data_IF_230516571336
#
_entry.id   IF_230516571336
#
_cell.length_a   1.000
_cell.length_b   1.000
_cell.length_c   1.000
_cell.angle_alpha   90.00
_cell.angle_beta   90.00
_cell.angle_gamma   90.00
#
_symmetry.space_group_name_H-M   'P 1'
#
loop_
_entity.id
_entity.type
_entity.pdbx_description
1 polymer ?
#
# COMPACT_ATOMS: atom_id res chain seq x y z
N UNK A 1 22.21 22.92 23.26
CA UNK A 1 20.85 23.28 22.75
C UNK A 1 20.74 22.52 21.39
N UNK A 2 19.01 21.62 22.10
CA UNK A 2 18.92 21.17 20.72
C UNK A 2 18.00 22.31 19.51
N UNK A 3 18.45 22.08 18.23
CA UNK A 3 18.09 23.08 16.95
C UNK A 3 17.13 22.34 16.81
N UNK A 4 16.15 22.74 16.48
CA UNK A 4 14.29 22.93 15.58
C UNK A 4 15.03 23.30 14.05
N UNK A 5 14.81 21.93 13.40
CA UNK A 5 14.51 21.69 11.90
C UNK A 5 13.41 22.78 11.06
N UNK A 6 13.16 23.48 10.69
CA UNK A 6 11.85 23.32 10.23
C UNK A 6 11.53 21.99 9.59
N UNK A 7 10.39 21.45 9.42
CA UNK A 7 9.48 20.09 8.97
C UNK A 7 9.54 20.88 7.27
N UNK A 8 10.32 20.71 6.24
CA UNK A 8 9.95 20.89 5.33
C UNK A 8 8.56 20.98 4.76
N UNK A 9 7.71 21.86 3.58
CA UNK A 9 6.75 21.57 3.25
C UNK A 9 6.45 20.61 2.85
N UNK A 10 5.66 19.27 3.68
CA UNK A 10 5.34 18.01 3.27
C UNK A 10 4.51 18.01 1.88
N UNK A 11 5.01 18.15 0.73
CA UNK A 11 4.02 18.00 -0.23
C UNK A 11 2.46 17.33 0.01
N UNK A 12 1.27 18.21 -0.46
CA UNK A 12 0.41 17.34 -0.67
C UNK A 12 0.13 16.52 -1.24
N UNK A 13 -0.59 15.19 -0.28
CA UNK A 13 -0.35 13.84 -0.66
C UNK A 13 -1.13 13.67 -1.77
N UNK A 14 -0.27 12.77 -3.25
CA UNK A 14 -0.98 12.42 -4.41
C UNK A 14 -2.14 12.17 -4.37
N UNK A 15 -2.73 11.80 -3.39
CA UNK A 15 -4.28 11.04 -3.23
C UNK A 15 -5.54 11.89 -3.42
N UNK A 16 -5.33 13.16 -3.50
CA UNK A 16 -5.86 14.55 -4.27
C UNK A 16 -5.58 15.70 -5.55
N UNK A 17 -4.56 14.87 -5.95
CA UNK A 17 -4.18 15.86 -7.06
C UNK A 17 -4.60 15.28 -8.54
N UNK A 18 -5.82 15.94 -8.78
CA UNK A 18 -5.87 16.25 -10.19
C UNK A 18 -4.42 17.01 -11.34
N UNK A 19 -3.70 16.21 -11.92
CA UNK A 19 -3.12 16.77 -13.32
C UNK A 19 -3.72 15.88 -14.62
N UNK A 20 -3.23 17.55 -15.37
CA UNK A 20 -3.55 17.48 -16.59
C UNK A 20 -2.01 17.12 -17.09
N UNK A 21 -2.15 16.02 -17.71
CA UNK A 21 -0.64 15.33 -18.73
C UNK A 21 -1.04 15.81 -20.20
N UNK A 22 0.04 16.30 -20.85
CA UNK A 22 0.10 16.28 -22.29
C UNK A 22 0.88 14.86 -22.87
N UNK A 23 0.49 13.66 -23.32
CA UNK A 23 0.74 12.77 -23.24
C UNK A 23 0.76 12.56 -24.96
N UNK A 24 1.30 11.64 -25.43
CA UNK A 24 1.47 11.39 -26.94
C UNK A 24 0.49 9.67 -27.17
N UNK A 25 -0.13 9.11 -28.49
CA UNK A 25 -0.54 7.86 -29.11
C UNK A 25 0.42 7.03 -28.63
N UNK A 26 2.32 7.18 -28.08
CA UNK A 26 2.84 5.88 -28.05
C UNK A 26 2.83 6.13 -26.48
N UNK A 27 2.35 6.84 -25.86
CA UNK A 27 2.99 6.91 -24.06
C UNK A 27 2.34 6.12 -23.48
N UNK A 28 3.12 5.14 -22.89
CA UNK A 28 2.64 3.94 -22.49
C UNK A 28 2.27 4.21 -20.62
N UNK A 29 1.34 3.55 -20.43
CA UNK A 29 1.61 3.71 -19.07
C UNK A 29 2.62 3.55 -17.51
N UNK A 30 3.68 2.46 -18.16
CA UNK A 30 4.91 3.00 -17.68
C UNK A 30 5.43 4.40 -17.72
N UNK A 31 5.33 5.26 -18.63
CA UNK A 31 5.63 6.46 -19.15
C UNK A 31 5.37 7.42 -18.54
N UNK A 32 4.13 7.05 -18.15
CA UNK A 32 2.70 7.89 -17.42
C UNK A 32 3.02 7.79 -16.13
N UNK A 33 3.07 6.76 -15.41
CA UNK A 33 3.90 6.38 -14.25
C UNK A 33 5.09 7.02 -13.44
N UNK A 34 6.10 7.16 -14.37
CA UNK A 34 7.29 7.84 -14.42
C UNK A 34 7.14 8.85 -14.03
N UNK A 35 6.67 9.72 -15.41
CA UNK A 35 6.67 11.25 -15.42
C UNK A 35 5.29 12.01 -14.08
N UNK A 36 4.35 10.83 -14.13
CA UNK A 36 3.66 11.59 -12.34
C UNK A 36 4.48 11.36 -11.26
N UNK A 37 5.65 10.27 -10.82
CA UNK A 37 6.45 10.67 -9.68
C UNK A 37 7.30 11.22 -10.22
N UNK A 38 7.67 11.85 -11.70
CA UNK A 38 9.25 12.97 -11.33
C UNK A 38 8.24 14.14 -11.09
N UNK A 39 7.15 14.33 -11.68
CA UNK A 39 6.27 15.62 -11.57
C UNK A 39 6.39 15.82 -9.92
N UNK A 40 5.70 14.75 -9.52
CA UNK A 40 5.35 14.85 -8.04
C UNK A 40 6.89 14.48 -6.74
N UNK A 41 8.02 14.61 -7.47
CA UNK A 41 9.46 14.49 -6.79
C UNK A 41 9.64 13.24 -5.61
N UNK A 42 8.54 12.45 -6.10
CA UNK A 42 8.66 11.01 -5.56
C UNK A 42 9.68 10.04 -5.92
N UNK A 43 10.30 9.87 -4.59
CA UNK A 43 12.08 9.01 -4.79
C UNK A 43 11.46 7.50 -4.91
N UNK A 44 10.44 6.94 -4.70
CA UNK A 44 10.13 5.70 -4.69
C UNK A 44 10.02 4.98 -6.01
N UNK A 45 9.97 3.51 -5.85
CA UNK A 45 10.44 2.93 -7.26
C UNK A 45 9.32 2.68 -7.86
N UNK A 46 8.91 3.24 -9.19
CA UNK A 46 8.01 3.26 -9.70
C UNK A 46 7.24 2.13 -10.08
N UNK A 47 7.61 0.85 -9.84
CA UNK A 47 6.67 -0.72 -9.70
C UNK A 47 6.01 -0.59 -8.48
N UNK A 48 6.39 0.21 -7.32
CA UNK A 48 4.90 0.81 -6.04
C UNK A 48 4.03 1.39 -6.38
N UNK A 49 4.04 1.64 -8.43
CA UNK A 49 2.74 2.33 -8.40
C UNK A 49 1.81 1.74 -9.45
N UNK A 50 0.35 2.03 -9.52
CA UNK A 50 -0.01 1.27 -10.31
C UNK A 50 -1.21 2.57 -11.35
N UNK A 51 -0.97 2.35 -12.38
CA UNK A 51 -2.34 3.14 -12.92
C UNK A 51 -3.91 2.67 -13.53
N UNK A 52 -4.76 2.67 -12.61
CA UNK A 52 -6.19 2.41 -12.42
C UNK A 52 -7.55 3.42 -13.52
N UNK A 53 -7.93 2.77 -14.21
CA UNK A 53 -9.07 3.08 -15.14
C UNK A 53 -10.03 3.02 -14.06
N UNK A 54 -11.15 4.46 -13.92
CA UNK A 54 -12.06 4.16 -13.06
C UNK A 54 -13.48 4.47 -13.92
N UNK A 55 -14.02 4.12 -14.22
CA UNK A 55 -15.51 3.64 -14.79
C UNK A 55 -16.59 4.05 -13.94
N UNK A 56 -17.75 4.90 -14.23
CA UNK A 56 -18.73 4.81 -13.18
C UNK A 56 -19.67 4.16 -13.93
N UNK A 57 -20.61 3.04 -13.15
CA UNK A 57 -21.37 2.18 -14.26
C UNK A 57 -22.11 1.53 -12.74
N UNK A 58 -23.59 2.03 -13.39
CA UNK A 58 -24.85 1.46 -12.21
C UNK A 58 -24.72 2.22 -10.91
N UNK A 59 -24.33 3.33 -11.06
CA UNK A 59 -24.16 4.29 -9.52
C UNK A 59 -22.80 3.74 -8.61
N UNK A 60 -21.65 2.86 -9.39
CA UNK A 60 -20.74 2.08 -8.48
C UNK A 60 -19.53 2.47 -9.30
N UNK A 61 -18.28 3.29 -8.68
CA UNK A 61 -17.02 2.71 -9.36
C UNK A 61 -16.49 1.62 -9.50
N UNK A 62 -16.26 1.70 -10.64
CA UNK A 62 -15.02 0.52 -10.77
C UNK A 62 -14.08 0.96 -11.22
N UNK A 63 -13.11 0.19 -10.53
CA UNK A 63 -11.65 0.29 -10.92
C UNK A 63 -10.75 -1.12 -11.40
N UNK A 64 -9.97 -0.59 -12.51
CA UNK A 64 -9.38 -1.78 -12.75
C UNK A 64 -7.77 -1.20 -13.50
N UNK A 65 -6.79 -2.02 -12.87
CA UNK A 65 -5.22 -1.78 -12.99
C UNK A 65 -5.21 -1.95 -14.67
N UNK A 66 -4.20 -0.94 -14.73
CA UNK A 66 -4.03 -1.18 -16.52
C UNK A 66 -2.61 -1.68 -16.20
N UNK A 67 -2.14 -2.34 -17.73
CA UNK A 67 -1.22 -3.22 -17.56
C UNK A 67 0.14 -2.30 -18.22
N UNK A 68 1.19 -2.01 -17.71
CA UNK A 68 2.00 -0.80 -17.77
C UNK A 68 2.10 -0.72 -19.34
N UNK A 69 2.17 -1.73 -20.37
CA UNK A 69 2.80 -1.34 -21.97
C UNK A 69 0.69 -0.67 -22.89
N UNK A 70 0.09 -0.93 -22.05
CA UNK A 70 -0.93 -0.17 -22.55
C UNK A 70 -0.82 1.16 -23.12
N UNK A 71 -1.70 1.70 -24.06
CA UNK A 71 -1.17 3.25 -24.04
C UNK A 71 -2.88 4.10 -23.22
N UNK A 72 -2.31 5.00 -22.27
CA UNK A 72 -4.00 5.75 -21.95
C UNK A 72 -4.61 6.78 -22.76
N UNK A 73 -3.74 7.41 -23.84
CA UNK A 73 -4.63 8.18 -24.65
C UNK A 73 -5.36 7.59 -25.11
N UNK A 74 -5.20 6.17 -25.86
CA UNK A 74 -6.23 5.11 -27.04
C UNK A 74 -7.52 4.92 -25.96
N UNK A 75 -7.30 4.54 -24.86
CA UNK A 75 -8.22 4.43 -24.07
C UNK A 75 -9.36 5.62 -23.54
N UNK A 76 -8.37 6.63 -23.45
CA UNK A 76 -9.29 8.44 -23.40
C UNK A 76 -9.60 8.50 -24.66
N UNK A 77 -9.48 8.56 -25.86
CA UNK A 77 -10.04 8.06 -27.51
C UNK A 77 -11.44 7.65 -27.41
N UNK A 78 -11.31 6.34 -26.69
CA UNK A 78 -11.98 5.51 -26.82
C UNK A 78 -13.84 6.21 -26.17
N UNK A 79 -13.79 6.14 -25.15
CA UNK A 79 -14.17 6.51 -24.38
C UNK A 79 -14.88 7.65 -24.03
N UNK A 80 -14.45 8.94 -24.56
CA UNK A 80 -14.34 10.39 -25.07
C UNK A 80 -14.28 11.22 -23.93
N UNK A 81 -14.66 12.52 -23.80
CA UNK A 81 -13.78 13.68 -23.44
C UNK A 81 -14.38 13.77 -21.68
N UNK A 82 -15.60 12.94 -21.31
CA UNK A 82 -16.31 12.31 -20.05
C UNK A 82 -15.28 12.07 -19.16
N UNK A 83 -15.32 12.41 -18.38
CA UNK A 83 -14.75 12.26 -16.68
C UNK A 83 -15.68 11.30 -16.46
N UNK A 84 -16.60 11.33 -16.24
CA UNK A 84 -17.33 10.66 -15.42
C UNK A 84 -17.51 9.41 -16.08
N UNK A 85 -17.51 9.19 -17.43
CA UNK A 85 -17.18 7.84 -18.24
C UNK A 85 -15.89 6.76 -18.09
N UNK A 86 -14.81 7.47 -18.19
CA UNK A 86 -13.46 7.30 -17.97
C UNK A 86 -12.57 8.32 -17.22
N UNK A 87 -11.77 7.68 -16.36
CA UNK A 87 -11.43 8.58 -14.79
C UNK A 87 -9.45 7.99 -15.09
N UNK A 88 -8.23 7.99 -14.31
CA UNK A 88 -7.43 7.80 -14.14
C UNK A 88 -6.83 8.04 -13.15
N UNK A 89 -6.54 7.09 -11.89
CA UNK A 89 -5.82 6.86 -10.71
C UNK A 89 -4.62 6.26 -10.45
N UNK A 90 -3.71 7.12 -10.33
CA UNK A 90 -2.49 6.46 -10.00
C UNK A 90 -2.52 5.91 -8.38
N UNK A 91 -2.12 4.63 -8.23
CA UNK A 91 -2.47 4.42 -6.64
C UNK A 91 -1.40 3.16 -6.10
N UNK A 92 -0.72 3.25 -5.44
CA UNK A 92 0.24 2.63 -4.98
C UNK A 92 -0.17 0.91 -4.82
N UNK A 93 0.62 -0.12 -5.27
CA UNK A 93 0.28 -1.18 -5.25
C UNK A 93 0.10 -1.67 -3.78
N UNK A 94 -0.88 -1.65 -3.19
CA UNK A 94 -0.89 -2.16 -1.69
C UNK A 94 0.25 -3.60 -1.88
N UNK A 95 1.36 -3.53 -0.90
CA UNK A 95 1.96 -4.89 -0.98
C UNK A 95 1.94 -6.15 -1.35
N UNK A 96 2.36 -6.64 -2.77
CA UNK A 96 1.24 -7.96 -3.13
C UNK A 96 1.19 -7.68 -4.31
N UNK A 97 1.41 -7.54 -5.12
CA UNK A 97 1.19 -8.38 -6.71
C UNK A 97 1.00 -9.67 -6.58
N UNK A 98 0.51 -10.28 -6.06
CA UNK A 98 0.96 -12.13 -5.79
C UNK A 98 0.90 -12.50 -7.39
N UNK A 99 -0.02 -12.22 -8.02
CA UNK A 99 0.19 -12.54 -9.26
C UNK A 99 1.29 -12.57 -10.20
N UNK A 100 2.53 -11.81 -9.56
CA UNK A 100 3.98 -12.13 -10.21
C UNK A 100 5.31 -13.15 -9.50
N UNK A 101 4.09 -13.96 -8.80
CA UNK A 101 4.85 -15.34 -8.31
C UNK A 101 4.48 -16.24 -8.92
N UNK A 102 5.31 -17.45 -9.16
CA UNK A 102 4.93 -18.71 -9.59
C UNK A 102 4.32 -19.58 -8.16
N UNK A 103 3.10 -20.73 -8.67
CA UNK A 103 2.84 -20.92 -7.39
C UNK A 103 3.75 -21.48 -6.28
N UNK A 104 5.00 -22.04 -6.77
CA UNK A 104 5.62 -22.66 -5.88
C UNK A 104 6.59 -21.46 -4.56
N UNK A 105 6.44 -20.37 -5.32
CA UNK A 105 6.78 -19.00 -4.49
C UNK A 105 6.13 -19.05 -3.85
N UNK A 106 4.48 -18.77 -3.96
CA UNK A 106 3.28 -18.53 -3.04
C UNK A 106 3.28 -19.90 -2.02
N UNK A 107 3.54 -20.90 -2.52
CA UNK A 107 3.82 -21.56 -1.33
C UNK A 107 4.96 -21.80 -0.59
N UNK A 108 5.77 -21.00 -0.43
CA UNK A 108 7.04 -20.53 0.45
C UNK A 108 6.33 -19.70 1.36
N UNK A 109 6.12 -18.34 0.36
CA UNK A 109 5.28 -17.61 1.56
C UNK A 109 4.03 -18.32 2.36
N UNK A 110 3.56 -18.94 2.31
CA UNK A 110 2.55 -19.82 3.50
C UNK A 110 3.11 -19.92 4.08
N UNK A 111 4.53 -20.82 4.07
CA UNK A 111 5.35 -21.64 4.99
C UNK A 111 5.95 -20.96 5.76
N UNK A 112 6.15 -19.70 5.28
CA UNK A 112 6.70 -18.75 5.86
C UNK A 112 6.29 -17.66 6.92
N UNK A 113 4.74 -17.47 6.58
CA UNK A 113 3.89 -16.88 7.22
C UNK A 113 3.23 -17.75 8.11
N UNK A 114 2.96 -18.74 8.02
CA UNK A 114 2.58 -20.07 9.02
C UNK A 114 3.34 -20.03 10.51
N UNK A 115 4.75 -20.26 10.22
CA UNK A 115 6.03 -20.40 10.84
C UNK A 115 5.76 -18.75 11.41
N UNK A 116 5.70 -17.95 11.06
CA UNK A 116 5.75 -16.34 11.75
C UNK A 116 4.71 -16.35 12.92
N UNK A 117 3.57 -17.09 12.51
CA UNK A 117 2.19 -16.88 13.44
C UNK A 117 2.49 -17.89 14.49
N UNK A 118 2.76 -18.78 14.23
CA UNK A 118 3.09 -19.99 15.51
C UNK A 118 4.36 -19.27 16.47
N UNK A 119 4.96 -18.73 15.86
CA UNK A 119 6.27 -17.45 16.91
C UNK A 119 5.44 -16.56 17.29
N UNK A 120 4.79 -15.81 16.74
CA UNK A 120 3.93 -14.43 17.28
C UNK A 120 3.41 -15.04 18.63
N UNK A 121 2.56 -16.12 18.64
CA UNK A 121 1.23 -17.06 19.56
C UNK A 121 2.32 -17.49 20.29
N UNK A 122 3.33 -18.19 19.94
CA UNK A 122 4.68 -18.73 21.64
C UNK A 122 4.79 -17.43 22.21
N UNK A 123 5.29 -16.56 20.98
CA UNK A 123 5.83 -14.69 22.15
C UNK A 123 4.99 -14.82 22.92
N UNK A 124 3.50 -14.34 22.79
CA UNK A 124 2.10 -13.72 23.32
C UNK A 124 1.86 -14.42 24.38
N UNK A 125 1.83 -16.08 24.42
CA UNK A 125 1.47 -17.06 25.36
C UNK A 125 2.61 -16.94 26.27
N UNK A 126 4.11 -16.48 26.21
CA UNK A 126 5.50 -16.41 27.19
C UNK A 126 5.21 -15.65 27.80
N UNK A 127 5.15 -14.14 27.39
CA UNK A 127 4.74 -13.25 27.52
C UNK A 127 3.38 -13.44 28.72
N UNK A 128 3.02 -13.63 28.54
CA UNK A 128 1.37 -13.85 29.16
C UNK A 128 1.46 -14.89 30.61
N UNK A 129 2.12 -16.04 30.25
CA UNK A 129 2.67 -16.69 31.71
C UNK A 129 3.67 -16.67 32.28
N UNK A 130 4.58 -15.33 32.26
CA UNK A 130 5.91 -14.82 32.40
C UNK A 130 5.17 -13.54 33.44
N UNK A 131 4.20 -12.93 33.16
CA UNK A 131 3.34 -11.94 33.81
C UNK A 131 2.46 -12.49 34.96
N UNK A 132 1.58 -13.87 34.30
CA UNK A 132 0.79 -14.28 35.39
C UNK A 132 1.58 -15.28 36.35
N UNK A 133 2.82 -15.62 36.24
CA UNK A 133 3.10 -15.68 37.51
C UNK A 133 4.07 -14.98 38.45
N UNK A 134 4.21 -13.36 37.76
CA UNK A 134 4.48 -12.44 39.34
C UNK A 134 3.68 -11.87 39.01
N UNK A 135 2.70 -11.93 38.94
CA UNK A 135 1.15 -11.55 39.49
C UNK A 135 0.99 -12.81 40.49
N UNK A 136 1.32 -13.96 40.43
CA UNK A 136 0.81 -15.00 41.47
C UNK A 136 1.65 -14.73 43.07
N UNK A 137 2.93 -14.53 42.23
CA UNK A 137 4.12 -14.23 43.31
C UNK A 137 3.59 -12.92 44.36
N UNK A 138 3.64 -11.86 43.86
CA UNK A 138 2.94 -10.24 44.14
C UNK A 138 1.74 -10.84 45.22
N UNK A 139 0.98 -11.29 44.90
CA UNK A 139 -0.09 -11.84 45.85
C UNK A 139 0.31 -12.84 46.69
N UNK A 140 0.83 -13.66 46.46
CA UNK A 140 1.89 -14.50 47.87
C UNK A 140 2.29 -13.29 48.51
N UNK A 141 2.77 -12.88 48.16
CA UNK A 141 3.77 -11.86 49.14
C UNK A 141 2.61 -11.06 49.95
N UNK A 142 1.48 -10.20 49.36
CA UNK A 142 0.95 -9.59 49.72
C UNK A 142 0.32 -10.39 50.85
N UNK A 143 -0.35 -11.57 50.62
CA UNK A 143 -1.27 -12.26 51.76
C UNK A 143 0.08 -12.70 52.85
N UNK A 144 1.35 -12.46 52.57
CA UNK A 144 2.05 -13.47 53.46
C UNK A 144 2.67 -12.39 54.77
N UNK A 145 2.26 -11.04 54.46
CA UNK A 145 2.44 -9.83 55.19
C UNK A 145 1.47 -9.95 56.96
N UNK A 146 1.58 -10.46 57.82
CA UNK A 146 0.78 -10.41 59.52
C UNK A 146 1.07 -8.59 59.64
N UNK A 147 -0.14 -8.01 59.66
CA UNK A 147 0.01 -6.78 60.46
C UNK A 147 0.17 -6.48 61.72
#
# INVERSE_FOLDING_TARGET
>A
RPVTVPAGIRPPSIHDALKELHISSTTTVSEVIQGLLKKFMVVDNPQKFALFKQMQKDGQVLSQKLPVTECPLYLRLLAGPDTDILNFVLKENETGDWDNFSIPELQNFLVILEREEKDKIQQVQKKYSKFKQRLQEALKEANGKPG
#
